data_IF_176618828532
#
_entry.id   IF_176618828532
#
_cell.length_a   1.000
_cell.length_b   1.000
_cell.length_c   1.000
_cell.angle_alpha   90.00
_cell.angle_beta   90.00
_cell.angle_gamma   90.00
#
_symmetry.space_group_name_H-M   'P 1'
#
loop_
_entity.id
_entity.type
_entity.pdbx_description
1 polymer ?
#
# COMPACT_ATOMS: atom_id res chain seq x y z
N UNK A 1 24.84 46.91 -25.82
CA UNK A 1 25.76 45.86 -26.18
C UNK A 1 26.45 45.10 -25.22
N UNK A 2 25.62 43.90 -24.91
CA UNK A 2 25.88 42.53 -24.64
C UNK A 2 26.40 42.18 -22.97
N UNK A 3 25.60 41.22 -22.61
CA UNK A 3 25.62 39.83 -23.36
C UNK A 3 23.87 39.75 -22.44
N UNK A 4 22.92 39.07 -23.12
CA UNK A 4 22.06 37.88 -22.90
C UNK A 4 23.24 36.88 -23.48
N UNK A 5 23.20 35.37 -22.49
CA UNK A 5 23.61 34.17 -22.57
C UNK A 5 24.78 34.15 -21.32
N UNK A 6 24.52 33.16 -20.22
CA UNK A 6 23.90 32.06 -20.54
C UNK A 6 23.08 31.65 -19.24
N UNK A 7 21.86 30.94 -19.40
CA UNK A 7 21.23 30.03 -19.05
C UNK A 7 21.59 28.57 -19.42
N UNK A 8 22.49 28.46 -18.11
CA UNK A 8 23.76 27.23 -18.19
C UNK A 8 22.83 26.02 -17.22
N UNK A 9 21.93 24.99 -17.53
CA UNK A 9 22.00 23.75 -17.25
C UNK A 9 20.75 23.66 -15.76
N UNK A 10 20.07 23.34 -16.08
CA UNK A 10 18.78 22.77 -15.20
C UNK A 10 18.95 21.48 -15.46
N UNK A 11 19.62 20.35 -14.77
CA UNK A 11 20.04 19.21 -14.57
C UNK A 11 21.15 18.71 -13.81
N UNK A 12 21.35 19.03 -12.53
CA UNK A 12 22.70 18.71 -11.92
C UNK A 12 22.01 17.42 -10.83
N UNK A 13 23.15 16.18 -10.88
CA UNK A 13 22.76 14.91 -10.15
C UNK A 13 21.94 14.95 -8.98
N UNK A 14 22.44 16.27 -8.13
CA UNK A 14 22.06 16.42 -6.87
C UNK A 14 20.17 17.04 -6.98
N UNK A 15 19.95 18.25 -8.37
CA UNK A 15 18.68 17.78 -7.86
C UNK A 15 17.59 17.32 -9.01
N UNK A 16 18.04 16.71 -9.45
CA UNK A 16 17.10 15.27 -9.67
C UNK A 16 17.27 14.56 -8.72
N UNK A 17 18.02 14.19 -7.70
CA UNK A 17 17.82 13.17 -6.71
C UNK A 17 16.56 14.21 -5.80
N UNK A 18 16.45 15.56 -5.72
CA UNK A 18 15.29 16.52 -4.88
C UNK A 18 14.39 16.30 -5.68
N UNK A 19 14.36 16.38 -6.56
CA UNK A 19 12.88 15.80 -7.59
C UNK A 19 12.19 15.18 -7.57
N UNK A 20 12.69 13.98 -7.20
CA UNK A 20 12.48 12.34 -7.28
C UNK A 20 12.04 12.34 -5.97
N UNK A 21 12.69 12.73 -4.75
CA UNK A 21 12.32 12.86 -3.12
C UNK A 21 10.72 13.69 -3.22
N UNK A 22 10.73 14.36 -4.26
CA UNK A 22 9.06 14.93 -3.84
C UNK A 22 8.02 14.44 -4.67
N UNK A 23 6.77 14.35 -3.42
CA UNK A 23 5.48 13.40 -3.58
C UNK A 23 4.54 14.78 -4.87
N UNK A 24 3.70 13.85 -5.26
CA UNK A 24 2.69 14.82 -6.11
C UNK A 24 1.55 15.22 -5.33
N UNK A 25 1.87 16.26 -4.43
CA UNK A 25 1.56 17.30 -3.91
C UNK A 25 0.07 18.26 -4.24
N UNK A 26 -1.49 18.17 -3.76
CA UNK A 26 -2.10 18.83 -3.85
C UNK A 26 -2.96 19.78 -2.74
N UNK A 27 -2.68 21.30 -2.69
CA UNK A 27 -2.80 22.23 -1.86
C UNK A 27 -4.68 22.58 -1.66
N UNK A 28 -4.99 22.19 -1.23
CA UNK A 28 -6.78 22.26 -1.00
C UNK A 28 -7.16 23.49 0.03
N UNK A 29 -6.37 24.21 0.82
CA UNK A 29 -6.44 25.50 1.41
C UNK A 29 -5.17 26.20 1.69
N UNK A 30 -5.48 27.09 2.61
CA UNK A 30 -4.18 28.09 3.18
C UNK A 30 -3.55 27.19 4.37
N UNK A 31 -2.25 27.23 3.54
CA UNK A 31 -1.41 26.49 4.86
C UNK A 31 -1.12 24.93 4.91
N UNK A 32 0.23 24.57 5.33
CA UNK A 32 0.93 23.17 5.10
C UNK A 32 -0.06 21.75 5.51
N UNK A 33 -0.91 22.56 6.57
CA UNK A 33 -1.53 21.12 6.95
C UNK A 33 -2.56 20.84 5.61
N UNK A 34 -2.99 21.62 4.37
CA UNK A 34 -4.34 21.12 3.86
C UNK A 34 -3.35 20.85 2.46
N UNK A 35 -2.09 20.14 2.80
CA UNK A 35 -1.08 19.46 1.21
C UNK A 35 -1.59 18.07 1.65
N UNK A 36 -2.28 17.35 0.52
CA UNK A 36 -2.73 16.47 0.07
C UNK A 36 -1.39 15.38 -1.04
N UNK A 37 -0.63 14.20 -0.39
CA UNK A 37 0.12 13.66 -1.25
C UNK A 37 -0.88 12.71 -1.69
N UNK A 38 -1.32 13.33 -3.31
CA UNK A 38 -2.15 12.32 -4.22
C UNK A 38 -1.25 11.13 -4.33
N UNK A 39 -0.47 11.17 -4.97
CA UNK A 39 0.68 10.03 -5.31
C UNK A 39 0.28 8.38 -4.28
N UNK A 40 0.86 9.22 -2.68
CA UNK A 40 0.15 8.29 -1.93
C UNK A 40 -1.12 7.79 -1.48
N UNK A 41 -2.01 8.89 -1.74
CA UNK A 41 -3.19 8.16 -1.87
C UNK A 41 -3.96 7.29 -2.42
N UNK A 42 -3.24 7.59 -4.18
CA UNK A 42 -3.51 7.40 -4.63
C UNK A 42 -3.40 5.38 -5.02
N UNK A 43 -2.18 5.56 -5.00
CA UNK A 43 -1.20 4.07 -4.36
C UNK A 43 -1.90 3.51 -3.60
N UNK A 44 -2.23 3.91 -2.23
CA UNK A 44 -2.68 3.23 -1.51
C UNK A 44 -4.75 2.51 -1.80
N UNK A 45 -4.88 3.41 -2.40
CA UNK A 45 -6.58 3.07 -2.82
C UNK A 45 -6.54 1.96 -3.77
N UNK A 46 -5.20 2.25 -4.75
CA UNK A 46 -5.23 1.13 -5.63
C UNK A 46 -5.22 -0.52 -5.36
N UNK A 47 -3.74 -0.40 -3.83
CA UNK A 47 -3.81 -1.34 -3.44
C UNK A 47 -5.10 -2.13 -2.66
N UNK A 48 -5.93 -0.80 -1.96
CA UNK A 48 -6.81 -1.18 -1.35
C UNK A 48 -8.09 -1.95 -2.36
N UNK A 49 -8.13 -2.22 -3.24
CA UNK A 49 -8.87 -2.48 -4.30
C UNK A 49 -8.53 -3.54 -5.26
N UNK A 50 -7.06 -3.31 -5.22
CA UNK A 50 -6.71 -5.12 -5.19
C UNK A 50 -6.83 -6.12 -4.29
N UNK A 51 -6.53 -5.35 -3.19
CA UNK A 51 -6.75 -6.12 -1.88
C UNK A 51 -8.28 -6.46 -1.97
N UNK A 52 -9.22 -6.17 -2.13
CA UNK A 52 -10.76 -6.39 -1.98
C UNK A 52 -10.62 -7.18 -3.42
N UNK A 53 -10.11 -7.03 -4.18
CA UNK A 53 -10.25 -7.78 -5.71
C UNK A 53 -9.86 -9.76 -5.51
N UNK A 54 -8.81 -9.60 -5.15
CA UNK A 54 -8.40 -11.09 -4.72
C UNK A 54 -8.78 -11.36 -3.30
N UNK A 55 -9.24 -10.91 -2.31
CA UNK A 55 -9.68 -11.61 -1.11
C UNK A 55 -11.45 -11.81 -1.00
N UNK A 56 -12.32 -10.80 -1.50
CA UNK A 56 -13.61 -11.20 -2.17
C UNK A 56 -14.18 -12.29 -3.22
N UNK A 57 -13.39 -12.72 -4.14
CA UNK A 57 -13.45 -13.72 -5.14
C UNK A 57 -12.85 -15.41 -4.14
N UNK A 58 -11.90 -15.29 -3.64
CA UNK A 58 -11.45 -15.87 -2.63
C UNK A 58 -12.54 -17.01 -2.08
N UNK A 59 -12.57 -15.83 -0.93
CA UNK A 59 -13.46 -16.11 0.14
C UNK A 59 -15.04 -16.99 -0.27
N UNK A 60 -15.74 -16.38 -1.77
CA UNK A 60 -16.41 -16.65 -2.12
C UNK A 60 -16.46 -18.05 -2.95
N UNK A 61 -15.26 -18.42 -3.25
CA UNK A 61 -14.85 -19.71 -3.79
C UNK A 61 -14.08 -20.67 -3.24
N UNK A 62 -13.99 -20.06 -1.55
CA UNK A 62 -13.59 -21.20 -0.67
C UNK A 62 -14.76 -22.26 -0.60
N UNK A 63 -13.85 -23.82 -1.21
CA UNK A 63 -14.63 -25.17 -1.13
C UNK A 63 -14.18 -25.77 0.14
N UNK A 64 -14.75 -26.21 0.93
CA UNK A 64 -14.43 -27.03 2.73
C UNK A 64 -13.62 -28.66 2.06
N UNK A 65 -14.05 -28.92 0.72
CA UNK A 65 -13.42 -30.14 0.19
C UNK A 65 -12.31 -29.88 -0.42
N UNK A 66 -11.33 -30.88 -1.56
CA UNK A 66 -9.89 -30.06 -1.96
C UNK A 66 -9.97 -28.69 -2.01
N UNK A 67 -9.04 -27.85 -1.98
CA UNK A 67 -8.56 -26.49 -2.06
C UNK A 67 -8.27 -26.78 -3.30
N UNK A 68 -8.12 -25.61 -4.38
CA UNK A 68 -7.54 -25.42 -5.40
C UNK A 68 -6.44 -24.82 -5.31
N UNK A 69 -5.47 -24.87 -6.32
CA UNK A 69 -3.88 -24.49 -5.79
C UNK A 69 -3.57 -22.89 -5.06
N UNK A 70 -4.83 -21.97 -5.79
CA UNK A 70 -4.27 -20.86 -5.42
C UNK A 70 -5.30 -20.66 -3.90
N UNK A 71 -6.69 -21.22 -3.97
CA UNK A 71 -7.39 -21.25 -2.70
C UNK A 71 -6.34 -21.87 -1.46
N UNK A 72 -5.70 -22.51 -1.33
CA UNK A 72 -4.17 -23.29 -0.58
C UNK A 72 -3.82 -22.32 -0.16
N UNK A 73 -2.73 -21.54 -1.17
CA UNK A 73 -1.72 -20.41 -0.80
C UNK A 73 -2.36 -20.05 0.00
N UNK A 74 -3.63 -19.21 -0.56
CA UNK A 74 -4.43 -17.80 0.23
C UNK A 74 -4.89 -18.42 1.95
N UNK A 75 -5.32 -19.75 1.88
CA UNK A 75 -5.25 -20.67 2.98
C UNK A 75 -4.22 -20.46 4.07
N UNK A 76 -2.90 -21.13 3.75
CA UNK A 76 -1.98 -20.95 4.05
C UNK A 76 -1.42 -19.73 5.13
N UNK A 77 -1.35 -18.34 4.08
CA UNK A 77 -1.70 -17.11 4.58
C UNK A 77 -2.13 -16.60 5.51
N UNK A 78 -3.58 -17.09 5.42
CA UNK A 78 -4.77 -16.48 5.99
C UNK A 78 -4.28 -17.32 7.70
N UNK A 79 -4.24 -18.68 7.76
CA UNK A 79 -3.57 -19.19 8.88
C UNK A 79 -2.98 -19.31 9.20
N UNK A 80 -1.33 -18.54 9.23
CA UNK A 80 -0.45 -18.63 9.53
C UNK A 80 -0.28 -16.82 10.19
N UNK A 81 -1.49 -16.42 9.16
CA UNK A 81 -1.81 -14.77 10.69
C UNK A 81 -2.61 -14.85 11.52
N UNK A 82 -3.98 -15.95 11.30
CA UNK A 82 -4.35 -16.58 12.61
C UNK A 82 -3.64 -16.56 13.82
N UNK A 83 -2.45 -17.67 13.29
CA UNK A 83 -2.02 -18.19 13.98
C UNK A 83 -0.73 -17.22 15.43
N UNK A 84 -0.04 -16.20 14.23
CA UNK A 84 0.25 -14.82 14.93
C UNK A 84 -0.03 -14.19 15.69
N UNK A 85 -2.05 -14.08 15.42
CA UNK A 85 -2.20 -13.06 16.27
C UNK A 85 -2.91 -13.77 17.46
N UNK A 86 -3.15 -15.10 17.45
CA UNK A 86 -3.42 -15.68 18.66
C UNK A 86 -2.59 -15.80 19.58
N UNK A 87 -1.07 -16.09 19.03
CA UNK A 87 0.18 -15.85 19.86
C UNK A 87 0.76 -14.64 20.59
N UNK A 88 0.08 -13.37 19.82
CA UNK A 88 0.64 -12.02 20.30
C UNK A 88 -0.50 -11.31 21.38
N UNK A 89 -2.03 -11.79 21.26
CA UNK A 89 -3.27 -12.05 21.72
C UNK A 89 -4.38 -12.86 22.43
N UNK A 90 -4.01 -12.49 23.32
CA UNK A 90 -4.75 -14.09 24.35
C UNK A 90 -6.47 -13.69 24.48
N UNK A 91 -6.83 -12.35 24.00
CA UNK A 91 -8.77 -12.01 24.26
C UNK A 91 -9.43 -12.87 23.27
N UNK A 92 -10.77 -12.80 23.42
CA UNK A 92 -11.22 -13.12 21.79
C UNK A 92 -12.01 -11.80 21.66
N UNK A 93 -11.53 -11.31 20.25
CA UNK A 93 -12.04 -10.68 19.65
C UNK A 93 -12.31 -10.65 18.38
N UNK A 94 -13.88 -11.00 17.58
CA UNK A 94 -13.76 -11.29 16.12
C UNK A 94 -13.34 -10.09 15.39
N UNK A 95 -12.70 -8.55 15.72
CA UNK A 95 -11.76 -7.76 14.94
C UNK A 95 -10.98 -7.81 14.71
N UNK A 96 -10.24 -8.46 15.73
CA UNK A 96 -8.72 -8.78 15.49
C UNK A 96 -7.92 -9.13 14.79
N UNK A 97 -8.45 -11.19 14.57
CA UNK A 97 -7.92 -11.19 13.04
C UNK A 97 -8.00 -11.19 11.57
N UNK A 98 -9.62 -10.50 11.36
CA UNK A 98 -9.87 -9.45 10.08
C UNK A 98 -9.13 -8.04 9.78
N UNK A 99 -8.57 -7.72 10.88
CA UNK A 99 -7.86 -6.01 11.38
C UNK A 99 -6.21 -6.98 10.70
N UNK A 100 -6.14 -7.68 11.57
CA UNK A 100 -4.48 -8.01 11.17
C UNK A 100 -4.02 -8.75 9.98
N UNK A 101 -4.89 -9.57 9.67
CA UNK A 101 -5.10 -9.62 8.20
C UNK A 101 -5.13 -8.38 6.84
N UNK A 102 -6.13 -7.29 7.20
CA UNK A 102 -6.01 -6.53 6.42
C UNK A 102 -4.48 -5.89 6.23
N UNK A 103 -3.87 -5.27 7.51
CA UNK A 103 -2.53 -4.51 7.86
C UNK A 103 -1.18 -4.86 7.59
N UNK A 104 -1.85 -7.19 7.47
CA UNK A 104 -0.33 -7.38 6.75
C UNK A 104 -0.31 -7.55 5.73
N UNK A 105 -1.36 -7.73 4.60
CA UNK A 105 -1.47 -7.66 3.08
C UNK A 105 -1.23 -6.21 2.77
N UNK A 106 -1.64 -5.21 2.82
CA UNK A 106 -1.52 -3.95 2.91
C UNK A 106 -0.51 -3.49 3.05
N UNK A 107 0.17 -3.62 4.45
CA UNK A 107 1.98 -3.43 4.23
C UNK A 107 2.68 -4.43 3.77
N UNK A 108 2.29 -5.11 3.56
CA UNK A 108 3.25 -6.30 2.39
C UNK A 108 3.34 -5.52 1.28
N UNK A 109 2.49 -5.22 0.49
CA UNK A 109 1.38 -4.67 -0.86
C UNK A 109 2.23 -3.51 -0.76
N UNK A 110 2.38 -2.75 -0.13
CA UNK A 110 3.45 -1.53 0.25
C UNK A 110 4.61 -1.73 -0.31
N UNK A 111 5.29 -2.31 0.91
CA UNK A 111 6.50 -2.58 0.39
C UNK A 111 6.92 -3.30 -0.85
N UNK A 112 6.00 -4.43 -1.35
CA UNK A 112 6.56 -4.92 -2.58
C UNK A 112 6.53 -3.65 -3.71
N UNK A 113 5.91 -2.34 -3.78
CA UNK A 113 6.46 -1.69 -4.57
C UNK A 113 7.95 -0.71 -4.71
#
# INVERSE_FOLDING_TARGET
MSGSAEQAAGGGMTEYIHHHLHNLQWHVGAGPFWVIDIDTVGVTLVLMAIFLGVFIPTARRATAGVPGRFQAFVEMVVVGIDEMVRETFHGSSKLIAPLALTIFVLVFMMNFM
#
